data_IF_475994281690
#
_entry.id   IF_475994281690
#
_cell.length_a   1.000
_cell.length_b   1.000
_cell.length_c   1.000
_cell.angle_alpha   90.00
_cell.angle_beta   90.00
_cell.angle_gamma   90.00
#
_symmetry.space_group_name_H-M   'P 1'
#
loop_
_entity.id
_entity.type
_entity.pdbx_description
1 polymer ?
#
# COMPACT_ATOMS: atom_id res chain seq x y z
N UNK A 1 -64.19 -16.86 -1.80
CA UNK A 1 -63.33 -15.72 -1.04
C UNK A 1 -61.97 -16.00 -0.60
N UNK A 2 -61.98 -17.47 -0.43
CA UNK A 2 -60.60 -18.36 0.09
C UNK A 2 -59.63 -18.17 -1.00
N UNK A 3 -60.38 -18.19 -1.94
CA UNK A 3 -58.67 -18.29 -3.08
C UNK A 3 -58.56 -17.08 -3.90
N UNK A 4 -59.36 -16.01 -3.71
CA UNK A 4 -59.06 -14.71 -3.54
C UNK A 4 -57.88 -14.04 -2.75
N UNK A 5 -57.84 -14.57 -1.76
CA UNK A 5 -57.01 -14.33 -0.33
C UNK A 5 -55.65 -15.30 -0.72
N UNK A 6 -55.48 -16.06 -1.03
CA UNK A 6 -54.08 -17.06 -1.52
C UNK A 6 -53.75 -16.08 -2.69
N UNK A 7 -54.41 -15.58 -3.52
CA UNK A 7 -53.43 -15.37 -5.22
C UNK A 7 -52.86 -13.68 -4.17
N UNK A 8 -53.71 -13.03 -3.35
CA UNK A 8 -52.84 -11.48 -2.87
C UNK A 8 -51.62 -11.99 -1.95
N UNK A 9 -51.49 -12.98 -1.06
CA UNK A 9 -50.39 -13.25 -0.28
C UNK A 9 -49.45 -13.67 -1.64
N UNK A 10 -49.43 -14.22 -2.23
CA UNK A 10 -48.48 -15.13 -3.50
C UNK A 10 -48.02 -13.42 -4.49
N UNK A 11 -48.79 -12.77 -4.54
CA UNK A 11 -48.39 -11.48 -5.21
C UNK A 11 -47.55 -10.59 -4.39
N UNK A 12 -48.06 -10.63 -3.26
CA UNK A 12 -47.51 -9.48 -2.33
C UNK A 12 -45.73 -10.40 -1.80
N UNK A 13 -45.89 -11.64 -1.61
CA UNK A 13 -44.23 -12.33 -1.84
C UNK A 13 -43.21 -12.08 -2.75
N UNK A 14 -43.92 -12.65 -4.03
CA UNK A 14 -43.47 -12.27 -5.26
C UNK A 14 -42.55 -11.00 -5.44
N UNK A 15 -43.60 -9.98 -5.04
CA UNK A 15 -43.16 -8.14 -4.81
C UNK A 15 -42.29 -8.13 -4.00
N UNK A 16 -41.98 -8.75 -2.89
CA UNK A 16 -41.22 -8.53 -1.73
C UNK A 16 -39.96 -8.97 -2.32
N UNK A 17 -39.77 -10.45 -3.09
CA UNK A 17 -38.43 -11.28 -3.88
C UNK A 17 -38.10 -10.31 -4.55
N UNK A 18 -38.93 -9.80 -5.65
CA UNK A 18 -37.94 -8.61 -6.51
C UNK A 18 -37.79 -7.65 -6.27
N UNK A 19 -38.69 -7.00 -5.08
CA UNK A 19 -37.69 -6.07 -4.72
C UNK A 19 -36.37 -6.20 -3.83
N UNK A 20 -36.41 -7.06 -3.06
CA UNK A 20 -35.20 -8.23 -2.43
C UNK A 20 -34.21 -8.28 -2.95
N UNK A 21 -34.48 -8.86 -4.00
CA UNK A 21 -33.55 -9.51 -5.17
C UNK A 21 -32.90 -7.62 -6.36
N UNK A 22 -33.63 -6.88 -6.66
CA UNK A 22 -33.42 -5.68 -6.84
C UNK A 22 -32.72 -4.98 -6.14
N UNK A 23 -32.89 -4.68 -4.17
CA UNK A 23 -32.21 -4.51 -3.94
C UNK A 23 -30.58 -5.03 -3.99
N UNK A 24 -30.58 -6.02 -3.56
CA UNK A 24 -29.45 -7.07 -3.57
C UNK A 24 -28.62 -6.78 -4.68
N UNK A 25 -29.07 -6.51 -6.02
CA UNK A 25 -28.20 -6.40 -7.09
C UNK A 25 -27.76 -5.19 -7.19
N UNK A 26 -28.69 -4.16 -6.96
CA UNK A 26 -28.09 -2.64 -7.34
C UNK A 26 -27.27 -2.04 -5.88
N UNK A 27 -27.03 -3.33 -4.62
CA UNK A 27 -26.17 -2.83 -3.33
C UNK A 27 -24.61 -3.78 -3.98
N UNK A 28 -25.05 -5.33 -4.68
CA UNK A 28 -24.12 -5.63 -5.00
C UNK A 28 -23.08 -4.82 -6.19
N UNK A 29 -23.79 -4.48 -7.27
CA UNK A 29 -22.79 -3.15 -8.49
C UNK A 29 -22.29 -2.49 -7.39
N UNK A 30 -22.62 -2.01 -6.06
CA UNK A 30 -21.98 -0.77 -5.53
C UNK A 30 -20.93 -1.42 -5.13
N UNK A 31 -20.99 -2.85 -4.59
CA UNK A 31 -20.06 -3.15 -3.96
C UNK A 31 -18.95 -3.89 -4.95
N UNK A 32 -19.04 -3.87 -6.06
CA UNK A 32 -18.20 -4.17 -6.91
C UNK A 32 -16.87 -3.59 -7.17
N UNK A 33 -15.83 -3.73 -6.23
CA UNK A 33 -14.39 -3.17 -6.50
C UNK A 33 -13.39 -3.28 -7.30
N UNK A 34 -14.07 -4.36 -8.28
CA UNK A 34 -12.91 -5.08 -8.79
C UNK A 34 -12.02 -4.88 -10.15
N UNK A 35 -12.18 -3.27 -11.02
CA UNK A 35 -11.72 -2.73 -11.81
C UNK A 35 -10.47 -2.41 -11.16
N UNK A 36 -9.76 -2.81 -11.63
CA UNK A 36 -8.03 -2.24 -11.53
C UNK A 36 -8.27 -1.03 -12.31
N UNK A 37 -7.51 -0.18 -11.67
CA UNK A 37 -7.26 0.97 -12.19
C UNK A 37 -6.08 1.26 -13.15
N UNK A 38 -6.17 2.07 -14.19
CA UNK A 38 -4.89 2.49 -15.18
C UNK A 38 -3.82 2.99 -14.36
N UNK A 39 -2.52 2.45 -14.60
CA UNK A 39 -1.12 3.32 -14.21
C UNK A 39 -0.56 3.30 -15.82
N UNK A 40 -0.26 4.70 -15.50
CA UNK A 40 0.21 5.46 -16.96
C UNK A 40 2.10 5.04 -17.03
N UNK A 41 2.81 4.07 -17.24
CA UNK A 41 3.99 4.07 -17.03
C UNK A 41 5.04 5.06 -18.13
N UNK A 42 6.01 5.66 -17.44
CA UNK A 42 6.81 6.60 -17.94
C UNK A 42 7.27 5.95 -19.11
N UNK A 43 7.69 6.52 -20.18
CA UNK A 43 8.33 5.57 -21.41
C UNK A 43 9.74 5.19 -21.01
N UNK A 44 10.53 5.36 -19.60
CA UNK A 44 11.38 4.46 -18.93
C UNK A 44 11.04 3.18 -18.78
N UNK A 45 9.84 3.10 -18.81
CA UNK A 45 9.61 1.47 -18.15
C UNK A 45 10.42 0.18 -19.74
N UNK A 46 10.92 -0.61 -18.44
CA UNK A 46 11.47 -1.55 -19.73
C UNK A 46 10.40 -2.79 -20.09
N UNK A 47 9.72 -3.17 -18.73
CA UNK A 47 8.61 -4.40 -18.82
C UNK A 47 7.58 -4.21 -17.64
N UNK A 48 6.82 -4.51 -18.20
CA UNK A 48 5.66 -5.29 -17.05
C UNK A 48 5.82 -6.89 -16.92
N UNK A 49 6.03 -7.20 -15.41
CA UNK A 49 5.64 -8.54 -15.19
C UNK A 49 4.26 -8.89 -14.05
N UNK A 50 4.07 -10.17 -14.12
CA UNK A 50 2.88 -10.37 -13.52
C UNK A 50 3.67 -11.29 -12.13
N UNK A 51 3.27 -10.87 -11.01
CA UNK A 51 3.44 -12.04 -9.91
C UNK A 51 3.79 -13.06 -10.16
N UNK A 52 3.00 -14.13 -10.62
CA UNK A 52 3.00 -14.99 -11.60
C UNK A 52 4.33 -15.41 -12.40
N UNK A 53 4.59 -14.35 -13.19
CA UNK A 53 5.99 -14.91 -13.61
C UNK A 53 7.02 -15.44 -12.95
N UNK A 54 7.16 -15.02 -10.95
CA UNK A 54 8.15 -16.06 -10.66
C UNK A 54 7.13 -17.09 -10.13
N UNK A 55 6.02 -16.81 -9.71
CA UNK A 55 5.68 -17.90 -9.42
C UNK A 55 3.73 -18.48 -9.78
N UNK A 56 4.87 -19.32 -10.55
CA UNK A 56 3.07 -19.54 -11.66
C UNK A 56 1.93 -19.95 -10.74
N UNK A 57 2.14 -20.54 -9.64
CA UNK A 57 0.38 -20.80 -8.82
C UNK A 57 0.23 -19.67 -8.16
N UNK A 58 0.35 -18.33 -8.58
CA UNK A 58 -0.60 -17.13 -8.35
C UNK A 58 -1.17 -16.97 -9.56
N UNK A 59 -1.06 -17.59 -10.87
CA UNK A 59 -1.20 -17.41 -12.41
C UNK A 59 -3.20 -17.40 -12.41
N UNK A 60 -3.99 -16.29 -12.67
CA UNK A 60 -5.43 -16.45 -12.77
C UNK A 60 -5.78 -16.03 -11.36
N UNK A 61 -4.96 -15.96 -9.97
CA UNK A 61 -5.79 -15.38 -8.74
C UNK A 61 -5.82 -14.44 -8.45
N UNK A 62 -6.52 -14.21 -7.37
CA UNK A 62 -6.53 -12.46 -7.31
C UNK A 62 -5.46 -12.00 -6.16
N UNK A 63 -4.51 -12.62 -6.28
CA UNK A 63 -3.15 -12.31 -5.59
C UNK A 63 -2.16 -11.69 -6.90
N UNK A 64 -2.38 -12.31 -7.78
CA UNK A 64 -1.54 -12.23 -9.18
C UNK A 64 -1.44 -10.48 -9.78
N UNK A 65 -0.59 -9.70 -9.24
CA UNK A 65 -0.37 -8.40 -8.81
C UNK A 65 0.75 -8.11 -10.04
N UNK A 66 0.89 -6.63 -10.63
CA UNK A 66 1.56 -6.40 -11.68
C UNK A 66 3.11 -5.77 -11.01
N UNK A 67 4.02 -6.54 -11.65
CA UNK A 67 5.72 -6.11 -11.47
C UNK A 67 5.96 -4.71 -12.17
N UNK A 68 6.02 -3.89 -12.17
CA UNK A 68 6.59 -2.50 -12.98
C UNK A 68 8.43 -2.71 -12.93
N UNK A 69 8.99 -3.13 -14.16
CA UNK A 69 10.51 -3.33 -13.78
C UNK A 69 11.13 -1.66 -15.01
N UNK A 70 12.35 -1.01 -14.07
CA UNK A 70 12.40 0.02 -14.85
C UNK A 70 14.30 -0.18 -14.95
N UNK A 71 15.33 -0.72 -15.79
CA UNK A 71 16.45 -0.86 -16.02
C UNK A 71 16.87 0.25 -16.72
N UNK A 72 18.16 0.93 -15.94
CA UNK A 72 19.10 1.52 -16.52
C UNK A 72 19.74 0.55 -17.58
N UNK A 73 20.85 1.60 -18.32
CA UNK A 73 21.83 1.02 -19.57
C UNK A 73 23.21 0.78 -18.36
N UNK A 74 23.39 1.05 -17.68
CA UNK A 74 24.39 1.20 -16.36
C UNK A 74 24.05 0.15 -15.87
N UNK A 75 25.14 -0.76 -15.05
CA UNK A 75 25.08 -1.41 -14.07
C UNK A 75 25.02 -1.05 -12.76
N UNK A 76 24.24 -1.26 -11.55
CA UNK A 76 24.21 -0.90 -10.10
C UNK A 76 23.14 -1.74 -9.58
N UNK A 77 22.49 -1.47 -8.85
CA UNK A 77 22.27 -2.03 -7.43
C UNK A 77 20.56 -2.24 -8.24
N UNK A 78 19.66 -3.43 -7.94
CA UNK A 78 18.49 -3.69 -7.83
C UNK A 78 17.68 -3.47 -6.73
N UNK A 79 16.55 -2.08 -6.76
CA UNK A 79 15.72 -1.74 -5.69
C UNK A 79 14.15 -1.99 -6.01
N UNK A 80 13.84 -2.61 -5.31
CA UNK A 80 12.25 -2.58 -4.85
C UNK A 80 11.81 -1.96 -3.96
N UNK A 81 10.71 -1.65 -4.41
CA UNK A 81 9.60 -0.13 -4.12
C UNK A 81 8.17 -0.94 -4.44
N UNK A 82 7.72 -1.35 -2.43
CA UNK A 82 6.29 -1.86 -2.05
C UNK A 82 5.75 -1.15 -2.06
N UNK A 83 4.43 -0.90 -2.85
CA UNK A 83 2.78 0.12 -1.88
C UNK A 83 1.60 -0.93 -2.31
N UNK A 84 0.73 -0.87 -1.64
CA UNK A 84 -0.39 -1.34 -1.77
C UNK A 84 -0.27 -2.93 -0.74
N UNK A 85 1.01 -2.56 0.24
CA UNK A 85 0.80 -4.05 1.37
C UNK A 85 -0.84 -4.04 2.11
N UNK A 86 -1.19 -2.94 2.47
CA UNK A 86 -2.54 -2.82 3.08
C UNK A 86 -3.40 -1.62 1.85
N UNK A 87 -4.29 -1.79 1.37
CA UNK A 87 -4.76 -0.98 0.41
C UNK A 87 -5.73 -0.25 0.89
N UNK A 88 -5.99 0.41 1.92
CA UNK A 88 -6.48 1.02 2.81
C UNK A 88 -5.16 1.98 3.42
N UNK A 89 -4.22 2.29 2.92
CA UNK A 89 -3.01 3.21 2.92
C UNK A 89 -2.63 3.63 1.73
N UNK A 90 -3.49 4.95 1.14
CA UNK A 90 -3.13 5.03 -0.06
C UNK A 90 -2.00 5.92 -0.33
N UNK A 91 -1.13 6.56 0.97
CA UNK A 91 -0.23 7.13 0.24
C UNK A 91 0.92 6.02 -0.36
N UNK A 92 0.94 4.79 0.37
CA UNK A 92 2.05 4.47 -0.36
C UNK A 92 2.06 3.84 -1.77
N UNK A 93 0.83 3.50 -2.54
CA UNK A 93 0.34 2.79 -3.36
C UNK A 93 0.42 4.13 -4.08
N UNK A 94 -0.17 5.14 -3.74
CA UNK A 94 -0.02 6.54 -4.66
C UNK A 94 1.72 6.86 -4.92
N UNK A 95 2.32 6.72 -4.34
CA UNK A 95 3.62 7.10 -4.20
C UNK A 95 4.29 6.03 -5.30
N UNK A 96 4.36 4.75 -5.20
CA UNK A 96 4.46 3.92 -5.67
C UNK A 96 3.92 4.04 -7.39
N UNK A 97 2.61 4.65 -7.18
CA UNK A 97 2.19 4.66 -8.68
C UNK A 97 2.37 6.16 -9.71
N UNK A 98 2.82 7.44 -8.31
CA UNK A 98 3.90 8.95 -9.47
C UNK A 98 5.24 8.16 -9.63
N UNK A 99 5.63 7.07 -9.07
CA UNK A 99 7.38 6.83 -9.21
C UNK A 99 6.81 6.11 -10.52
N UNK A 100 5.65 5.29 -10.74
CA UNK A 100 5.87 4.44 -12.37
C UNK A 100 5.60 5.03 -13.38
N UNK A 101 4.99 6.30 -12.71
CA UNK A 101 4.37 7.16 -14.01
C UNK A 101 5.55 8.41 -13.82
N UNK A 102 6.55 8.67 -13.90
CA UNK A 102 7.62 9.75 -13.87
C UNK A 102 9.05 9.35 -13.91
N UNK A 103 9.16 8.24 -13.39
CA UNK A 103 10.84 7.78 -13.19
C UNK A 103 11.45 7.29 -14.69
N UNK A 104 12.85 7.37 -14.60
CA UNK A 104 13.73 6.82 -15.72
C UNK A 104 14.73 6.56 -14.90
N UNK A 105 15.16 5.04 -14.88
CA UNK A 105 16.21 4.36 -14.21
C UNK A 105 17.98 4.40 -15.28
N UNK A 106 18.82 5.19 -14.76
CA UNK A 106 19.56 5.35 -15.81
C UNK A 106 21.06 4.29 -15.42
N UNK A 107 20.98 4.10 -14.23
CA UNK A 107 21.57 2.76 -13.59
C UNK A 107 21.31 1.71 -12.60
N UNK A 108 21.31 0.57 -12.41
CA UNK A 108 21.26 -0.13 -11.60
C UNK A 108 19.26 -0.47 -12.13
N UNK A 109 18.83 -1.05 -11.18
CA UNK A 109 17.44 -1.68 -11.80
C UNK A 109 15.98 -0.87 -10.38
N UNK A 110 14.94 -0.38 -11.24
CA UNK A 110 13.92 -0.39 -9.74
C UNK A 110 12.80 -1.20 -10.05
N UNK A 111 12.50 -1.57 -9.42
CA UNK A 111 11.40 -3.18 -9.55
C UNK A 111 10.50 -2.42 -8.35
N UNK A 112 8.65 -2.19 -9.17
CA UNK A 112 7.69 -1.40 -8.49
C UNK A 112 6.34 -2.05 -8.29
N UNK A 113 5.76 -2.83 -7.01
CA UNK A 113 4.80 -3.68 -7.05
C UNK A 113 4.04 -2.35 -5.98
N UNK A 114 3.04 -1.37 -7.07
CA UNK A 114 1.92 -0.30 -6.49
C UNK A 114 1.42 -1.43 -6.05
N UNK A 115 0.43 -2.72 -5.97
CA UNK A 115 -0.14 -2.91 -5.67
C UNK A 115 -0.09 -4.76 -4.67
N UNK A 116 0.76 -4.93 -3.43
CA UNK A 116 1.38 -5.48 -3.14
C UNK A 116 -0.07 -7.08 -2.82
N UNK A 117 -0.88 -6.51 -1.92
CA UNK A 117 -2.23 -7.19 -2.09
C UNK A 117 -3.59 -6.70 -2.97
N UNK A 118 -3.14 -6.84 -3.82
CA UNK A 118 -4.05 -6.68 -5.15
C UNK A 118 -5.47 -6.95 -5.33
N UNK A 119 -5.99 -8.33 -4.14
CA UNK A 119 -7.08 -9.11 -3.72
C UNK A 119 -7.66 -7.81 -2.33
N UNK A 120 -6.63 -7.10 -1.72
CA UNK A 120 -7.48 -5.92 -0.51
C UNK A 120 -8.13 -4.59 -1.45
N UNK A 121 -7.87 -4.49 -2.52
CA UNK A 121 -8.44 -3.23 -2.86
C UNK A 121 -9.75 -3.68 -3.72
N UNK A 122 -10.27 -5.31 -3.52
CA UNK A 122 -11.20 -5.32 -4.19
C UNK A 122 -12.42 -5.73 -3.01
N UNK A 123 -12.20 -5.12 -1.66
CA UNK A 123 -13.17 -5.35 -0.85
C UNK A 123 -12.57 -3.62 0.34
N UNK A 124 -13.46 -3.52 1.27
CA UNK A 124 -13.33 -2.09 2.34
C UNK A 124 -13.27 -3.01 3.64
N UNK A 125 -12.64 -2.47 5.03
CA UNK A 125 -12.92 -2.81 5.91
C UNK A 125 -14.28 -2.87 6.73
N UNK A 126 -15.53 -4.41 6.81
CA UNK A 126 -16.20 -4.27 7.14
C UNK A 126 -16.72 -3.00 8.31
N UNK A 127 -17.74 -2.62 8.61
CA UNK A 127 -18.06 -1.51 9.35
C UNK A 127 -17.59 -0.40 9.92
N UNK A 128 -16.48 -0.42 8.53
CA UNK A 128 -15.30 1.38 8.59
C UNK A 128 -16.50 2.32 8.07
N UNK A 129 -17.51 1.85 7.15
CA UNK A 129 -18.22 3.07 6.26
C UNK A 129 -17.60 3.51 5.55
N UNK A 130 -16.28 2.68 4.85
CA UNK A 130 -15.21 3.39 3.85
C UNK A 130 -15.72 3.70 2.74
N UNK A 131 -15.21 5.25 2.37
CA UNK A 131 -14.91 5.15 0.63
C UNK A 131 -14.52 4.16 -0.31
N UNK A 132 -15.15 3.51 -1.15
CA UNK A 132 -14.64 3.13 -1.59
C UNK A 132 -13.74 3.17 -2.83
N UNK A 133 -13.88 4.39 -3.38
CA UNK A 133 -12.81 5.29 -4.28
C UNK A 133 -12.30 6.96 -3.91
N UNK A 134 -11.86 7.27 -4.38
CA UNK A 134 -11.10 8.44 -4.26
C UNK A 134 -10.70 8.93 -5.64
N UNK A 135 -10.38 10.44 -6.09
CA UNK A 135 -9.78 10.85 -7.66
C UNK A 135 -8.94 12.18 -7.41
N UNK A 136 -9.15 12.77 -8.23
CA UNK A 136 -7.87 13.66 -8.72
C UNK A 136 -8.17 13.85 -10.09
N UNK A 137 -8.50 15.31 -10.15
CA UNK A 137 -8.39 16.03 -10.92
C UNK A 137 -7.03 16.67 -12.06
N UNK A 138 -6.48 15.96 -12.84
CA UNK A 138 -5.31 15.76 -13.85
C UNK A 138 -6.00 17.01 -15.29
N UNK A 139 -5.02 17.33 -15.22
CA UNK A 139 -4.86 18.06 -16.85
C UNK A 139 -5.72 17.46 -17.99
N UNK A 140 -5.86 16.51 -17.99
CA UNK A 140 -6.32 15.58 -19.35
C UNK A 140 -7.99 14.67 -18.87
N UNK A 141 -8.46 15.02 -17.36
CA UNK A 141 -9.31 14.60 -16.87
C UNK A 141 -9.14 13.71 -15.33
N UNK A 142 -10.18 13.50 -14.78
CA UNK A 142 -10.11 12.51 -13.92
C UNK A 142 -9.42 11.08 -13.42
N UNK A 143 -8.24 11.17 -13.03
CA UNK A 143 -7.64 9.54 -12.10
C UNK A 143 -8.67 9.84 -10.71
N UNK A 144 -8.76 7.86 -10.53
CA UNK A 144 -9.65 7.54 -9.82
C UNK A 144 -8.89 6.12 -9.25
N UNK A 145 -9.18 6.15 -7.93
CA UNK A 145 -7.94 5.41 -7.07
C UNK A 145 -8.76 4.65 -6.19
N UNK A 146 -8.92 3.11 -5.86
CA UNK A 146 -9.69 2.44 -4.86
C UNK A 146 -9.16 2.78 -3.72
N UNK A 147 -9.86 2.84 -2.20
CA UNK A 147 -9.45 2.91 -0.92
C UNK A 147 -9.95 1.32 -0.73
N UNK A 148 -9.06 0.88 -0.42
CA UNK A 148 -9.63 -1.08 -0.08
C UNK A 148 -9.29 -1.13 0.77
N UNK A 149 -9.40 -2.72 1.02
CA UNK A 149 -9.00 -2.97 2.88
C UNK A 149 -7.70 -3.46 3.70
N UNK A 150 -7.23 -3.32 5.02
CA UNK A 150 -6.00 -3.27 5.06
C UNK A 150 -5.54 -4.92 4.80
N UNK A 151 -6.40 -6.02 4.77
CA UNK A 151 -6.67 -7.50 4.58
C UNK A 151 -6.79 -8.12 3.38
N UNK A 152 -6.32 -8.81 2.78
CA UNK A 152 -6.89 -9.68 1.90
C UNK A 152 -8.70 -9.98 1.63
N UNK A 153 -8.63 -10.20 0.81
CA UNK A 153 -10.93 -10.23 0.57
C UNK A 153 -10.86 -11.34 0.88
N UNK A 154 -11.79 -11.57 1.66
CA UNK A 154 -12.28 -12.57 2.81
C UNK A 154 -13.01 -13.82 1.46
N UNK A 155 -13.90 -12.95 0.31
CA UNK A 155 -14.27 -13.54 -0.28
C UNK A 155 -13.18 -14.84 -1.17
N UNK A 156 -11.88 -13.96 -1.26
CA UNK A 156 -10.76 -14.67 -2.17
C UNK A 156 -9.82 -15.40 -1.62
N UNK A 157 -10.17 -15.68 -0.31
CA UNK A 157 -9.90 -16.33 1.05
C UNK A 157 -10.63 -16.52 1.88
N UNK A 158 -11.19 -17.44 2.23
CA UNK A 158 -11.50 -18.32 3.54
C UNK A 158 -11.88 -19.63 3.85
N UNK A 159 -12.04 -20.41 5.17
CA UNK A 159 -12.20 -19.43 6.10
C UNK A 159 -10.74 -18.93 6.55
N UNK A 160 -10.86 -17.97 7.32
CA UNK A 160 -9.88 -17.55 8.53
C UNK A 160 -10.06 -18.82 9.82
N UNK A 161 -8.43 -19.48 9.76
CA UNK A 161 -8.56 -19.76 10.95
C UNK A 161 -8.84 -19.25 12.47
N UNK A 162 -9.04 -20.04 13.46
CA UNK A 162 -9.22 -19.74 15.16
C UNK A 162 -7.73 -18.81 15.17
N UNK A 163 -6.73 -19.82 15.43
CA UNK A 163 -5.70 -19.05 15.47
C UNK A 163 -4.74 -18.84 14.04
N UNK A 164 -3.73 -18.25 14.05
CA UNK A 164 -2.86 -18.24 12.88
C UNK A 164 -1.46 -18.43 13.27
N UNK A 165 -0.89 -19.29 12.84
CA UNK A 165 0.50 -19.65 12.52
C UNK A 165 1.48 -19.25 11.57
N UNK A 166 1.40 -17.81 11.51
CA UNK A 166 2.37 -17.55 10.14
C UNK A 166 3.41 -18.38 9.59
N UNK A 167 3.88 -18.00 8.37
CA UNK A 167 5.13 -18.97 7.99
C UNK A 167 6.62 -18.35 8.65
N UNK A 168 6.61 -17.60 9.51
CA UNK A 168 7.92 -17.59 10.35
C UNK A 168 7.67 -18.20 11.77
N UNK A 169 6.89 -18.59 12.17
CA UNK A 169 6.65 -19.95 13.00
C UNK A 169 6.02 -18.66 14.13
N UNK A 170 5.48 -17.29 14.16
CA UNK A 170 4.62 -16.92 14.76
C UNK A 170 2.86 -16.84 15.41
N UNK A 171 2.61 -16.84 16.58
CA UNK A 171 1.08 -17.51 16.64
C UNK A 171 0.45 -15.84 16.56
N UNK A 172 -0.75 -16.15 16.14
CA UNK A 172 -1.06 -14.73 15.32
C UNK A 172 -2.96 -14.89 15.75
N UNK A 173 -3.75 -13.86 15.85
CA UNK A 173 -5.29 -14.29 15.61
C UNK A 173 -5.44 -14.72 14.11
N UNK A 174 -6.61 -14.88 14.06
CA UNK A 174 -6.69 -15.86 12.83
C UNK A 174 -6.89 -15.13 11.59
N UNK A 175 -7.68 -13.45 11.88
CA UNK A 175 -7.68 -12.58 10.81
C UNK A 175 -6.25 -12.42 10.27
N UNK A 176 -5.17 -12.20 10.77
CA UNK A 176 -3.82 -11.78 10.19
C UNK A 176 -3.39 -12.72 9.14
N UNK A 177 -3.92 -14.25 8.96
CA UNK A 177 -3.46 -14.96 7.61
C UNK A 177 -4.18 -14.23 6.66
N UNK A 178 -5.03 -12.81 6.67
CA UNK A 178 -5.13 -12.25 5.19
C UNK A 178 -4.59 -11.36 5.55
N UNK A 179 -3.48 -10.92 6.41
CA UNK A 179 -2.51 -9.40 6.41
C UNK A 179 -1.37 -10.12 5.90
N UNK A 180 -1.14 -9.53 4.56
CA UNK A 180 0.44 -9.43 4.17
C UNK A 180 1.71 -9.38 4.66
N UNK A 181 1.60 -8.11 5.86
CA UNK A 181 2.26 -8.22 6.31
C UNK A 181 2.62 -8.63 7.88
N UNK A 182 1.81 -9.45 7.83
CA UNK A 182 2.29 -10.91 8.67
C UNK A 182 2.55 -12.47 8.12
N UNK A 183 2.18 -12.03 7.03
CA UNK A 183 2.57 -13.84 5.83
C UNK A 183 3.37 -14.29 5.15
N UNK A 184 4.91 -13.00 5.70
CA UNK A 184 6.52 -13.13 4.90
C UNK A 184 6.63 -14.57 6.03
N UNK A 185 7.11 -14.94 5.14
CA UNK A 185 8.40 -14.82 4.10
C UNK A 185 7.05 -16.16 2.73
N UNK A 186 6.43 -16.22 3.59
CA UNK A 186 5.19 -17.04 2.66
C UNK A 186 5.49 -18.54 2.91
N UNK A 187 4.42 -19.11 2.23
CA UNK A 187 4.36 -20.83 1.87
C UNK A 187 3.55 -20.51 0.58
N UNK A 188 4.40 -21.74 -0.29
CA UNK A 188 4.15 -21.96 -1.61
C UNK A 188 3.16 -22.62 -2.20
N UNK A 189 2.21 -23.67 -0.49
CA UNK A 189 1.48 -24.71 -1.00
C UNK A 189 -0.01 -24.10 0.59
N UNK A 190 0.17 -22.70 0.57
CA UNK A 190 -0.55 -21.66 2.17
C UNK A 190 -1.46 -21.34 1.22
N UNK A 191 -2.22 -20.71 1.94
CA UNK A 191 -3.01 -19.61 2.07
C UNK A 191 -3.03 -18.25 0.68
N UNK A 192 -3.61 -17.93 0.29
CA UNK A 192 -3.14 -16.72 -0.84
C UNK A 192 -2.50 -16.12 -0.64
N UNK A 193 -2.63 -15.25 0.64
CA UNK A 193 -1.73 -13.82 1.09
C UNK A 193 -0.36 -14.74 1.24
N UNK A 194 -0.27 -15.84 1.69
CA UNK A 194 1.12 -16.49 2.01
C UNK A 194 2.21 -16.81 0.24
N UNK A 195 0.92 -17.33 -0.20
CA UNK A 195 1.44 -17.27 -1.50
C UNK A 195 2.20 -16.01 -2.23
N UNK A 196 1.23 -15.10 -1.86
CA UNK A 196 1.86 -13.41 -2.67
C UNK A 196 2.82 -13.05 -1.90
N UNK A 197 2.95 -13.27 -0.35
CA UNK A 197 4.51 -13.05 0.20
C UNK A 197 5.49 -14.01 -0.44
N UNK A 198 5.59 -15.32 -0.51
CA UNK A 198 6.33 -16.08 -1.19
C UNK A 198 6.49 -15.72 -2.78
N UNK A 199 5.39 -15.56 -3.15
CA UNK A 199 5.84 -15.08 -4.86
C UNK A 199 6.74 -13.81 -4.57
N UNK A 200 6.20 -12.82 -3.83
CA UNK A 200 7.17 -11.66 -3.48
C UNK A 200 8.94 -11.93 -3.39
N UNK A 201 8.74 -12.72 -2.26
CA UNK A 201 10.10 -13.62 -1.79
C UNK A 201 11.26 -14.22 -3.32
N UNK A 202 10.69 -14.44 -4.03
CA UNK A 202 10.79 -15.40 -4.84
C UNK A 202 11.04 -14.29 -5.92
N UNK A 203 10.21 -13.64 -6.54
CA UNK A 203 10.69 -11.96 -7.15
C UNK A 203 11.84 -11.59 -6.83
N UNK A 204 12.43 -11.56 -4.83
CA UNK A 204 13.35 -10.35 -4.57
C UNK A 204 14.49 -11.35 -5.20
N UNK A 205 14.51 -12.87 -5.24
CA UNK A 205 15.39 -13.42 -4.94
C UNK A 205 16.05 -13.41 -6.72
N UNK A 206 15.15 -13.17 -7.49
CA UNK A 206 15.27 -13.40 -9.03
C UNK A 206 15.30 -12.65 -9.91
N UNK A 207 15.01 -10.93 -9.26
CA UNK A 207 15.39 -10.10 -9.72
C UNK A 207 16.55 -9.21 -8.82
N UNK A 208 17.29 -10.10 -8.32
CA UNK A 208 18.48 -9.96 -7.32
C UNK A 208 18.58 -8.72 -7.01
N UNK A 209 17.28 -8.30 -5.88
CA UNK A 209 17.01 -6.98 -5.13
C UNK A 209 18.54 -7.33 -4.18
N UNK A 210 19.07 -5.63 -3.84
CA UNK A 210 19.79 -5.69 -3.00
C UNK A 210 19.35 -4.72 -1.88
N UNK A 211 18.16 -3.93 -1.83
CA UNK A 211 17.86 -3.06 -0.89
C UNK A 211 15.91 -2.70 -1.62
N UNK A 212 15.46 -3.12 -0.19
CA UNK A 212 13.77 -3.46 -0.71
C UNK A 212 13.41 -2.08 0.48
N UNK A 213 12.23 -1.26 0.22
CA UNK A 213 11.21 -0.40 0.71
C UNK A 213 9.91 -0.58 0.41
N UNK A 214 9.67 -1.07 1.46
CA UNK A 214 8.05 -1.25 1.63
C UNK A 214 7.53 0.59 2.51
N UNK A 215 6.39 0.88 1.35
CA UNK A 215 5.93 1.67 2.38
C UNK A 215 4.70 1.22 2.68
N UNK A 216 4.31 2.17 4.29
CA UNK A 216 3.16 2.12 4.64
C UNK A 216 2.60 3.65 5.22
N UNK A 217 2.01 3.56 6.46
CA UNK A 217 1.15 4.14 6.84
C UNK A 217 0.77 4.02 8.18
N UNK A 218 0.68 4.56 9.40
CA UNK A 218 0.10 4.92 10.45
C UNK A 218 -0.42 5.70 11.13
N UNK A 219 -1.64 5.36 11.71
CA UNK A 219 -2.51 6.41 12.10
C UNK A 219 -2.04 7.14 13.46
N UNK A 220 -2.41 8.36 13.50
CA UNK A 220 -1.76 9.58 13.94
C UNK A 220 -1.64 9.26 15.86
N UNK A 221 -2.58 8.43 16.40
CA UNK A 221 -2.85 8.11 17.65
C UNK A 221 -1.44 6.81 17.78
N UNK A 222 -0.76 6.23 17.10
CA UNK A 222 0.06 5.02 17.08
C UNK A 222 1.78 5.95 17.66
N UNK A 223 2.46 5.65 17.90
CA UNK A 223 4.05 5.96 18.27
C UNK A 223 4.85 5.76 17.43
N UNK A 224 4.14 4.46 16.44
CA UNK A 224 5.27 4.03 15.00
C UNK A 224 5.14 4.76 13.48
N UNK A 225 5.11 6.20 13.93
CA UNK A 225 4.51 7.19 12.99
C UNK A 225 5.36 8.13 12.10
N UNK A 226 5.44 8.50 11.09
CA UNK A 226 6.33 9.21 10.59
C UNK A 226 8.16 8.68 10.80
N UNK A 227 8.28 6.91 10.36
CA UNK A 227 8.89 6.23 11.08
C UNK A 227 10.14 5.69 10.06
N UNK A 228 11.01 5.24 10.29
CA UNK A 228 12.04 4.72 8.99
C UNK A 228 12.19 3.07 10.04
N UNK A 229 11.49 2.29 9.60
CA UNK A 229 11.50 1.03 10.35
C UNK A 229 12.56 0.36 9.94
N UNK A 230 13.51 -0.56 10.03
CA UNK A 230 14.66 -0.91 9.41
C UNK A 230 14.96 -2.30 9.85
N UNK A 231 15.68 -3.25 9.12
CA UNK A 231 16.08 -4.52 9.35
C UNK A 231 17.50 -4.47 10.36
N UNK A 232 18.19 -5.17 11.11
CA UNK A 232 19.35 -5.11 11.81
C UNK A 232 20.27 -4.68 10.79
N UNK A 233 20.25 -5.23 9.70
CA UNK A 233 21.84 -5.23 8.49
C UNK A 233 21.60 -3.37 8.15
N UNK A 234 20.52 -2.96 7.80
CA UNK A 234 20.49 -1.66 7.30
C UNK A 234 20.56 -0.24 8.23
N UNK A 235 20.79 -0.71 9.74
CA UNK A 235 20.75 0.72 10.67
C UNK A 235 21.36 1.84 10.19
N UNK A 236 22.46 1.35 9.49
CA UNK A 236 23.62 2.67 9.09
C UNK A 236 22.79 3.34 7.75
N UNK A 237 22.55 2.32 7.10
CA UNK A 237 21.36 2.68 6.02
C UNK A 237 20.01 3.88 6.11
N UNK A 238 19.84 3.28 7.44
CA UNK A 238 18.33 3.98 7.91
C UNK A 238 19.03 5.27 8.65
N UNK A 239 19.96 5.16 9.73
CA UNK A 239 20.56 6.36 9.93
C UNK A 239 21.30 7.59 9.37
N UNK A 240 21.47 7.32 8.10
CA UNK A 240 21.95 8.19 7.06
C UNK A 240 21.01 8.70 6.58
N UNK A 241 19.87 8.21 6.16
CA UNK A 241 18.77 8.53 5.77
C UNK A 241 17.79 10.05 6.20
N UNK A 242 17.62 9.49 7.64
CA UNK A 242 17.24 10.16 9.02
C UNK A 242 18.21 11.38 8.93
N UNK A 243 19.18 11.33 8.78
CA UNK A 243 20.12 12.56 9.25
C UNK A 243 20.01 13.78 7.95
N UNK A 244 19.62 12.83 6.91
CA UNK A 244 19.66 13.81 5.38
C UNK A 244 17.75 14.30 5.61
N UNK A 245 17.46 13.32 5.84
CA UNK A 245 15.70 14.08 6.17
C UNK A 245 15.80 15.29 7.01
N UNK A 246 15.99 14.70 8.24
CA UNK A 246 16.18 15.94 9.39
C UNK A 246 16.69 17.46 8.95
N UNK A 247 18.01 17.02 7.90
CA UNK A 247 18.69 18.23 7.72
C UNK A 247 17.82 18.97 6.69
N UNK A 248 17.03 18.19 6.14
CA UNK A 248 15.77 19.07 4.97
C UNK A 248 14.17 19.22 5.70
N UNK A 249 14.48 19.48 7.41
CA UNK A 249 13.30 19.91 7.76
C UNK A 249 11.96 18.40 8.36
N UNK A 250 12.27 17.37 7.64
CA UNK A 250 11.52 16.61 8.20
C UNK A 250 12.35 15.28 9.27
N UNK A 251 10.76 15.84 10.21
CA UNK A 251 11.37 14.75 11.50
C UNK A 251 11.21 13.22 10.81
N UNK A 252 11.74 12.22 10.96
CA UNK A 252 11.57 10.83 11.35
C UNK A 252 12.37 10.22 12.18
N UNK A 253 11.06 9.26 12.66
CA UNK A 253 12.19 8.23 13.45
C UNK A 253 12.74 7.39 13.75
N UNK A 254 13.72 6.54 14.05
CA UNK A 254 14.30 5.54 13.81
C UNK A 254 13.84 4.04 14.52
N UNK A 255 13.21 3.44 13.90
CA UNK A 255 12.38 2.49 14.67
C UNK A 255 13.33 0.81 14.31
N UNK A 256 14.00 0.31 14.76
CA UNK A 256 14.61 -1.31 14.49
C UNK A 256 13.66 -2.48 15.07
N UNK A 257 13.52 -3.11 13.64
CA UNK A 257 12.63 -4.08 13.30
C UNK A 257 12.63 -4.85 14.73
N UNK A 258 11.46 -4.94 15.07
CA UNK A 258 11.63 -6.44 16.52
C UNK A 258 12.39 -7.90 15.73
N UNK A 259 13.07 -8.34 16.28
CA UNK A 259 13.61 -9.65 16.54
C UNK A 259 12.44 -10.60 16.31
N UNK A 260 11.55 -10.37 17.63
CA UNK A 260 10.38 -11.42 18.07
C UNK A 260 8.95 -11.04 17.19
N UNK A 261 9.08 -10.07 16.30
CA UNK A 261 7.78 -9.85 15.62
C UNK A 261 8.12 -10.56 13.99
N UNK A 262 7.66 -11.49 13.85
CA UNK A 262 7.92 -12.21 12.80
C UNK A 262 6.48 -11.91 11.40
N UNK A 263 6.94 -12.47 10.31
CA UNK A 263 5.96 -12.18 9.25
C UNK A 263 5.69 -11.21 8.32
N UNK A 264 6.75 -9.95 8.81
CA UNK A 264 6.84 -8.39 8.58
C UNK A 264 8.07 -8.77 7.13
N UNK A 265 7.50 -7.61 6.11
CA UNK A 265 8.51 -7.21 4.87
C UNK A 265 9.63 -7.56 5.24
N UNK A 266 9.88 -6.34 5.79
CA UNK A 266 11.22 -5.68 6.12
C UNK A 266 12.21 -6.48 7.07
N UNK A 267 11.48 -7.28 8.25
CA UNK A 267 12.22 -8.21 8.77
C UNK A 267 12.65 -9.68 7.86
N UNK A 268 11.60 -10.07 7.56
CA UNK A 268 11.86 -11.43 6.71
C UNK A 268 12.72 -11.30 5.00
N UNK A 269 12.87 -10.12 4.84
CA UNK A 269 13.15 -9.77 3.49
C UNK A 269 15.07 -9.77 3.88
N UNK A 270 14.98 -9.21 5.22
CA UNK A 270 16.59 -9.32 5.75
C UNK A 270 16.77 -10.52 5.94
N UNK A 271 16.37 -11.43 6.48
CA UNK A 271 16.58 -12.47 7.35
C UNK A 271 16.87 -13.75 6.51
N UNK A 272 15.25 -13.60 5.19
CA UNK A 272 15.44 -15.01 4.77
C UNK A 272 16.09 -14.20 3.14
N UNK A 273 15.90 -13.40 2.78
CA UNK A 273 16.71 -13.11 1.50
C UNK A 273 18.18 -12.21 1.30
N UNK A 274 18.14 -11.87 2.82
CA UNK A 274 19.54 -11.42 2.50
C UNK A 274 19.60 -9.84 2.12
N UNK A 275 18.85 -9.37 1.87
CA UNK A 275 18.62 -7.88 1.23
C UNK A 275 18.61 -7.03 2.78
N UNK A 276 19.27 -5.55 2.28
CA UNK A 276 18.75 -4.99 3.01
C UNK A 276 17.46 -4.20 2.95
N UNK A 277 16.36 -3.96 3.92
CA UNK A 277 15.63 -3.57 4.52
C UNK A 277 14.91 -2.33 5.14
N UNK A 278 14.33 -1.66 4.76
CA UNK A 278 13.28 -0.38 5.01
C UNK A 278 11.83 -0.68 5.04
N UNK A 279 11.21 0.01 6.10
CA UNK A 279 9.74 0.27 5.99
C UNK A 279 10.09 1.51 6.43
N UNK A 280 8.75 2.36 5.48
CA UNK A 280 8.53 3.82 5.48
C UNK A 280 7.15 3.91 6.19
N UNK A 281 6.85 4.76 6.89
CA UNK A 281 5.56 5.36 7.35
C UNK A 281 5.58 6.38 7.48
N UNK A 282 4.30 6.58 7.05
CA UNK A 282 3.38 8.52 6.93
C UNK A 282 2.51 8.36 7.82
N UNK A 283 1.84 9.22 8.37
CA UNK A 283 0.46 9.55 9.25
C UNK A 283 -0.36 9.16 7.93
N UNK A 284 -1.28 8.14 8.69
CA UNK A 284 -2.62 8.26 7.53
C UNK A 284 -4.26 8.45 8.79
N UNK A 285 -4.33 9.25 8.49
CA UNK A 285 -5.85 9.90 9.44
C UNK A 285 -6.93 8.59 9.30
N UNK A 286 -7.24 8.66 8.36
CA UNK A 286 -8.19 7.59 7.75
C UNK A 286 -8.16 5.93 8.56
N UNK A 287 -6.81 5.60 8.78
CA UNK A 287 -6.62 4.67 9.23
C UNK A 287 -6.72 4.67 10.64
N UNK A 288 -7.09 5.29 11.60
CA UNK A 288 -7.01 5.38 12.88
C UNK A 288 -8.83 5.31 13.74
N UNK A 289 -8.50 5.26 14.80
CA UNK A 289 -10.18 4.49 15.83
C UNK A 289 -10.38 6.20 16.70
N UNK A 290 -9.77 7.09 16.58
CA UNK A 290 -10.15 8.20 16.93
C UNK A 290 -10.96 9.35 16.14
N UNK A 291 -11.20 8.27 14.78
CA UNK A 291 -11.68 9.51 13.64
C UNK A 291 -13.01 9.35 13.62
N UNK A 292 -13.36 10.60 12.51
CA UNK A 292 -15.00 10.25 12.62
C UNK A 292 -15.36 9.72 11.14
N UNK A 293 -16.76 9.93 10.27
CA UNK A 293 -16.71 9.24 9.30
C UNK A 293 -15.82 9.30 8.27
N UNK A 294 -15.41 7.77 7.67
CA UNK A 294 -14.47 7.76 6.56
C UNK A 294 -15.04 8.73 5.21
N UNK A 295 -14.72 9.96 5.18
CA UNK A 295 -14.64 11.21 4.17
C UNK A 295 -14.07 11.18 2.80
N UNK A 296 -13.97 11.79 1.55
CA UNK A 296 -12.91 12.36 0.59
C UNK A 296 -12.14 12.98 1.07
N UNK A 297 -12.94 13.97 2.28
CA UNK A 297 -12.01 14.91 3.24
C UNK A 297 -11.28 14.41 4.12
N UNK A 298 -12.04 13.58 4.70
CA UNK A 298 -10.63 12.69 5.41
C UNK A 298 -9.30 11.75 4.49
N UNK A 299 -9.91 11.44 3.79
CA UNK A 299 -8.51 10.44 2.77
C UNK A 299 -8.10 11.62 2.20
N UNK A 300 -8.18 12.31 1.43
CA UNK A 300 -7.58 13.21 0.46
C UNK A 300 -6.93 14.61 1.51
N UNK A 301 -7.86 15.01 1.97
CA UNK A 301 -7.25 16.28 2.16
C UNK A 301 -6.62 16.12 4.43
N UNK A 302 -6.86 14.90 4.93
CA UNK A 302 -6.49 14.21 5.88
C UNK A 302 -7.25 15.08 7.43
N UNK A 303 -8.59 16.01 6.88
CA UNK A 303 -9.41 16.70 7.87
C UNK A 303 -9.93 15.71 8.33
N UNK A 304 -10.07 15.79 10.31
CA UNK A 304 -11.60 15.23 10.56
C UNK A 304 -11.38 16.07 12.23
N UNK A 305 -13.11 16.82 12.21
CA UNK A 305 -13.44 17.24 13.53
C UNK A 305 -12.76 16.24 15.05
N UNK A 306 -12.51 15.12 14.69
CA UNK A 306 -12.54 14.28 15.98
C UNK A 306 -10.89 14.23 16.01
N UNK A 307 -9.93 14.50 15.44
CA UNK A 307 -8.61 14.38 15.54
C UNK A 307 -8.20 15.52 15.78
N UNK A 308 -8.79 17.06 15.51
CA UNK A 308 -8.68 18.44 16.13
C UNK A 308 -8.68 18.15 17.45
N UNK A 309 -9.64 17.63 18.05
CA UNK A 309 -10.12 17.32 19.47
C UNK A 309 -8.98 16.79 20.12
N UNK A 310 -8.41 15.38 19.54
CA UNK A 310 -7.62 14.61 20.17
C UNK A 310 -6.19 15.11 20.27
N UNK A 311 -6.25 15.76 18.98
CA UNK A 311 -4.84 16.74 19.12
C UNK A 311 -4.82 17.68 20.47
N UNK A 312 -5.95 18.72 20.77
CA UNK A 312 -5.90 19.69 21.75
C UNK A 312 -6.18 18.60 22.92
N UNK A 313 -6.32 17.67 23.16
CA UNK A 313 -6.15 16.31 24.28
C UNK A 313 -4.57 16.05 24.37
N UNK A 314 -3.40 16.36 23.40
CA UNK A 314 -2.14 15.47 23.45
C UNK A 314 -2.49 13.87 23.01
N UNK A 315 -3.33 13.03 22.27
CA UNK A 315 -3.32 11.84 22.28
C UNK A 315 -2.81 11.27 20.93
N UNK A 316 -1.98 12.59 20.30
CA UNK A 316 -1.23 12.09 18.82
C UNK A 316 0.03 12.11 18.93
N UNK A 317 1.07 11.45 18.40
CA UNK A 317 2.01 10.86 18.42
C UNK A 317 2.14 11.91 17.41
N UNK A 318 1.91 12.58 16.24
CA UNK A 318 2.40 13.89 15.13
C UNK A 318 1.27 15.06 15.51
N UNK A 319 1.64 15.82 15.41
CA UNK A 319 1.13 17.39 15.05
C UNK A 319 0.14 17.38 14.23
N UNK A 320 -1.29 17.75 14.71
CA UNK A 320 -2.60 17.63 13.87
C UNK A 320 -3.24 18.83 13.79
N UNK A 321 -3.58 19.77 13.24
CA UNK A 321 -4.43 21.23 13.21
C UNK A 321 -5.53 21.09 11.85
N UNK A 322 -6.15 22.58 12.23
CA UNK A 322 -6.89 22.57 11.24
C UNK A 322 -6.59 22.75 9.53
N UNK A 323 -5.24 22.20 9.20
CA UNK A 323 -4.94 21.97 7.69
C UNK A 323 -4.76 19.95 7.36
N UNK A 324 -5.48 19.16 8.52
CA UNK A 324 -5.30 17.89 8.48
C UNK A 324 -3.10 17.59 8.36
N UNK A 325 -3.87 16.86 7.78
CA UNK A 325 -2.81 15.27 7.21
C UNK A 325 -2.96 15.46 5.60
N UNK A 326 -2.80 16.22 4.61
CA UNK A 326 -3.01 16.15 2.75
C UNK A 326 -2.31 14.95 2.74
N UNK A 327 -3.00 13.73 1.59
CA UNK A 327 -2.23 13.04 1.30
C UNK A 327 -1.04 13.09 0.00
N UNK A 328 -1.22 14.52 -0.33
CA UNK A 328 0.10 15.32 -1.01
C UNK A 328 1.08 14.97 0.12
N UNK A 329 1.35 15.79 1.40
CA UNK A 329 2.00 15.73 2.26
C UNK A 329 2.25 14.82 2.29
N UNK A 330 1.49 13.44 2.42
CA UNK A 330 1.99 11.96 3.13
C UNK A 330 2.57 11.12 1.98
N UNK A 331 2.34 11.72 0.76
CA UNK A 331 3.11 11.21 -0.47
C UNK A 331 4.53 11.84 -0.62
N UNK A 332 4.43 13.07 -0.53
CA UNK A 332 5.66 13.80 -0.42
C UNK A 332 6.56 13.20 0.79
N UNK A 333 6.43 13.08 1.77
CA UNK A 333 6.73 12.49 3.03
C UNK A 333 7.51 11.06 2.64
N UNK A 334 6.59 10.15 1.74
CA UNK A 334 7.17 9.01 1.22
C UNK A 334 8.38 9.34 0.18
N UNK A 335 8.15 10.03 -0.66
CA UNK A 335 9.12 10.63 -1.91
C UNK A 335 10.72 11.48 -1.22
N UNK A 336 10.17 12.17 0.02
CA UNK A 336 11.81 12.56 0.15
C UNK A 336 12.42 11.20 1.42
N UNK A 337 12.00 10.66 2.22
CA UNK A 337 12.19 9.46 2.70
C UNK A 337 13.30 8.60 1.85
N UNK A 338 12.27 8.26 0.79
CA UNK A 338 12.93 7.09 -0.39
C UNK A 338 14.03 7.99 -1.30
N UNK A 339 14.25 8.91 -1.28
CA UNK A 339 15.59 10.11 -2.06
C UNK A 339 16.12 9.90 -1.08
N UNK A 340 16.25 10.40 0.37
CA UNK A 340 17.43 9.97 1.73
C UNK A 340 17.75 8.62 1.24
N UNK A 341 16.98 7.65 1.59
CA UNK A 341 17.51 5.97 1.48
C UNK A 341 17.85 5.93 -0.11
N UNK A 342 17.70 6.61 -1.40
CA UNK A 342 18.44 5.97 -2.21
C UNK A 342 20.03 6.75 -2.76
N UNK A 343 19.98 7.94 -1.63
CA UNK A 343 21.34 8.79 -1.43
C UNK A 343 22.11 8.36 -0.78
N UNK A 344 21.60 7.99 0.53
CA UNK A 344 22.58 6.70 1.31
C UNK A 344 23.01 5.39 0.99
N UNK A 345 22.26 5.26 0.56
CA UNK A 345 22.54 3.80 -0.34
C UNK A 345 24.14 4.18 -1.46
N UNK A 346 23.78 5.28 -2.23
CA UNK A 346 24.74 5.47 -2.96
C UNK A 346 26.04 5.80 -2.49
N UNK A 347 26.17 6.84 -1.12
CA UNK A 347 27.21 6.79 -0.91
C UNK A 347 28.09 5.74 0.04
N UNK A 348 27.24 4.88 0.84
CA UNK A 348 27.68 3.65 1.17
C UNK A 348 28.59 2.79 0.85
N UNK A 349 27.57 2.44 -1.15
CA UNK A 349 27.97 1.75 -1.93
C UNK A 349 28.62 2.74 -3.37
N UNK A 350 29.64 2.44 -3.42
CA UNK A 350 30.18 3.67 -4.59
C UNK A 350 30.19 2.56 -5.91
N UNK A 351 30.35 1.56 -5.44
CA UNK A 351 30.14 0.46 -6.78
C UNK A 351 28.93 -0.16 -7.41
N UNK A 352 28.07 -0.42 -6.55
CA UNK A 352 26.72 -0.42 -6.63
C UNK A 352 25.50 0.67 -6.77
N UNK A 353 25.78 1.61 -6.82
CA UNK A 353 24.91 2.60 -6.95
C UNK A 353 23.65 2.80 -8.17
N UNK A 354 22.71 3.33 -7.41
CA UNK A 354 21.62 3.08 -8.50
C UNK A 354 21.36 5.15 -8.74
N UNK A 355 21.35 5.05 -10.19
CA UNK A 355 20.88 6.36 -10.60
C UNK A 355 19.58 6.78 -11.31
N UNK A 356 18.61 7.86 -10.29
CA UNK A 356 17.32 7.66 -11.48
C UNK A 356 17.01 8.90 -11.88
N UNK A 357 16.81 9.66 -13.06
CA UNK A 357 15.87 10.74 -13.11
C UNK A 357 14.29 11.09 -13.42
N UNK A 358 14.31 11.65 -13.73
CA UNK A 358 12.80 12.10 -13.23
C UNK A 358 11.88 11.67 -11.67
N UNK A 359 12.92 11.16 -10.80
CA UNK A 359 11.85 11.28 -9.56
C UNK A 359 11.77 12.32 -9.10
N UNK A 360 10.33 12.49 -8.62
CA UNK A 360 9.54 13.42 -8.65
C UNK A 360 10.23 14.41 -6.82
N UNK A 361 10.26 15.89 -7.39
CA UNK A 361 10.99 16.51 -5.86
C UNK A 361 9.65 16.78 -4.84
N UNK A 362 10.24 16.14 -3.58
CA UNK A 362 8.54 16.18 -2.79
C UNK A 362 8.43 17.65 -2.19
N UNK A 363 9.45 18.60 -2.20
CA UNK A 363 8.78 19.88 -2.36
C UNK A 363 7.94 20.90 -3.14
N UNK A 364 7.83 20.04 -4.52
CA UNK A 364 7.38 20.66 -5.38
C UNK A 364 6.18 19.71 -5.39
N UNK A 365 5.84 18.67 -4.98
CA UNK A 365 4.77 17.74 -4.85
C UNK A 365 3.95 18.05 -3.92
N UNK A 366 4.53 18.69 -2.51
CA UNK A 366 3.81 19.23 -1.50
C UNK A 366 3.06 20.77 -2.08
N UNK A 367 3.67 21.49 -3.10
CA UNK A 367 3.15 22.86 -3.90
C UNK A 367 1.81 22.79 -4.59
N UNK A 368 2.60 21.41 -5.39
CA UNK A 368 1.37 20.94 -6.67
C UNK A 368 0.24 20.27 -6.28
N UNK A 369 0.41 19.43 -5.18
CA UNK A 369 -0.35 18.29 -5.30
C UNK A 369 0.09 17.09 -5.89
N UNK A 370 -0.84 15.99 -5.60
CA UNK A 370 -0.33 14.61 -5.91
C UNK A 370 -0.91 14.68 -7.76
N UNK A 371 -2.14 15.33 -7.92
CA UNK A 371 -2.58 14.84 -9.33
C UNK A 371 -1.73 15.94 -10.63
N UNK A 372 -0.75 16.91 -10.50
CA UNK A 372 0.35 17.04 -10.94
C UNK A 372 1.21 16.17 -11.61
N UNK A 373 1.78 15.26 -10.82
CA UNK A 373 2.50 14.07 -11.03
C UNK A 373 1.74 12.43 -11.45
N UNK A 374 0.41 12.88 -11.50
CA UNK A 374 -0.53 11.57 -12.19
C UNK A 374 -0.30 12.10 -13.55
N UNK A 375 -0.23 11.25 -14.50
CA UNK A 375 -0.31 11.56 -16.52
C UNK A 375 -1.86 11.45 -17.13
N UNK A 376 -2.07 12.12 -17.20
CA UNK A 376 -3.40 11.96 -17.82
C UNK A 376 -3.79 10.59 -17.95
N UNK A 377 -5.27 10.69 -18.23
CA UNK A 377 -6.31 9.04 -18.76
C UNK A 377 -6.24 9.12 -20.12
N UNK A 378 -5.41 8.25 -20.62
CA UNK A 378 -5.39 8.48 -22.37
C UNK A 378 -6.90 7.92 -22.64
N UNK A 379 -7.18 8.69 -23.61
CA UNK A 379 -8.88 8.60 -24.28
C UNK A 379 -8.57 6.98 -25.06
#
# INVERSE_FOLDING_TARGET
>A
MVEFRKNYHFYTALILLLLGLLLAFFSGLQFKMSQEEDIYPAPGLSRINRLSDYFPALAGTPGDTKVFIFEGPEKGANVLITGGTHPNEPAGFLTAAVLIENIQVKRGKMVIIPRANASGFTCNDPMDASLQRFYFETMGGRRQFRFGSRLTNPVHQWPDPTLYENPAGQMLSGSEVRNLNRCYPGRPHGYLTEKVAFGIMEMIRQEKIDLGVDLHESAPEYPVINAIVFHDNSAELAAMAQIALQAEGLDFRLEASPVNLRGLSHREWGDVAGIKAVLIETPNPAQGRLKGKTTLALVVEGKDKDYLKASRLGRLFIPYDENGVPLSERVSRHLAALAAVLESWNEMDSENQIDISGLPDWKELLEKGVEAFLQPPKK
#
